data_IF_160696163915
#
_entry.id   IF_160696163915
#
_cell.length_a   1.000
_cell.length_b   1.000
_cell.length_c   1.000
_cell.angle_alpha   90.00
_cell.angle_beta   90.00
_cell.angle_gamma   90.00
#
_symmetry.space_group_name_H-M   'P 1'
#
loop_
_entity.id
_entity.type
_entity.pdbx_description
1 polymer ?
#
# COMPACT_ATOMS: atom_id res chain seq x y z
N UNK A 1 -4.43 8.71 23.51
CA UNK A 1 -5.60 7.73 23.68
C UNK A 1 -5.95 6.44 23.11
N UNK A 2 -6.31 5.56 23.30
CA UNK A 2 -6.10 4.00 23.44
C UNK A 2 -6.31 3.46 21.73
N UNK A 3 -5.33 3.03 20.73
CA UNK A 3 -5.17 2.51 20.03
C UNK A 3 -6.51 1.97 19.20
N UNK A 4 -7.34 0.83 20.16
CA UNK A 4 -8.62 0.30 19.51
C UNK A 4 -9.36 1.68 19.28
N UNK A 5 -9.42 2.23 19.71
CA UNK A 5 -10.73 3.48 20.48
C UNK A 5 -10.76 4.10 18.98
N UNK A 6 -9.68 4.40 18.34
CA UNK A 6 -9.15 5.22 17.36
C UNK A 6 -9.36 4.65 15.92
N UNK A 7 -9.12 3.18 16.42
CA UNK A 7 -9.11 2.45 15.10
C UNK A 7 -10.97 2.23 14.85
N UNK A 8 -11.62 2.20 15.78
CA UNK A 8 -12.78 2.14 16.09
C UNK A 8 -13.65 3.02 15.51
N UNK A 9 -13.35 4.07 15.29
CA UNK A 9 -13.51 5.37 15.35
C UNK A 9 -13.07 5.42 13.53
N UNK A 10 -12.08 5.42 13.33
CA UNK A 10 -11.90 5.60 11.50
C UNK A 10 -12.45 4.66 11.18
N UNK A 11 -13.02 3.17 11.39
CA UNK A 11 -13.97 2.09 11.06
C UNK A 11 -15.17 3.01 10.50
N UNK A 12 -15.69 3.49 11.66
CA UNK A 12 -17.12 4.38 11.44
C UNK A 12 -17.28 5.20 10.38
N UNK A 13 -15.92 6.36 10.55
CA UNK A 13 -15.91 7.38 9.26
C UNK A 13 -15.74 6.54 7.72
N UNK A 14 -14.74 5.59 7.61
CA UNK A 14 -14.52 5.24 6.62
C UNK A 14 -15.87 4.40 6.02
N UNK A 15 -16.64 3.58 6.73
CA UNK A 15 -18.43 3.24 6.78
C UNK A 15 -18.97 4.00 6.00
N UNK A 16 -18.87 5.34 6.82
CA UNK A 16 -19.90 6.53 6.93
C UNK A 16 -19.44 7.22 5.00
N UNK A 17 -18.01 7.34 4.67
CA UNK A 17 -17.49 7.64 3.19
C UNK A 17 -18.23 6.51 2.48
N UNK A 18 -18.13 5.49 2.82
CA UNK A 18 -18.71 4.63 1.65
C UNK A 18 -20.28 4.40 1.86
N UNK A 19 -20.57 4.50 2.29
CA UNK A 19 -22.83 4.82 1.98
C UNK A 19 -22.95 5.48 1.35
N UNK A 20 -22.07 7.55 1.44
CA UNK A 20 -22.76 8.45 0.31
C UNK A 20 -22.42 8.17 -1.04
N UNK A 21 -22.17 6.75 -1.44
CA UNK A 21 -22.52 6.17 -2.98
C UNK A 21 -21.02 6.05 -3.81
N UNK A 22 -20.88 5.74 -4.83
CA UNK A 22 -19.51 5.19 -5.07
C UNK A 22 -19.40 6.91 -5.86
N UNK A 23 -19.93 7.93 -6.05
CA UNK A 23 -19.57 9.01 -7.08
C UNK A 23 -18.55 10.06 -6.45
N UNK A 24 -19.25 9.77 -4.83
CA UNK A 24 -19.12 10.84 -4.12
C UNK A 24 -17.83 10.50 -3.12
N UNK A 25 -17.45 8.99 -3.31
CA UNK A 25 -15.95 7.68 -2.64
C UNK A 25 -15.43 8.72 -3.58
N UNK A 26 -15.64 8.57 -4.92
CA UNK A 26 -14.56 8.99 -5.49
C UNK A 26 -14.05 10.40 -5.66
N UNK A 27 -14.80 11.54 -4.89
CA UNK A 27 -14.22 12.71 -4.96
C UNK A 27 -13.74 12.85 -3.27
N UNK A 28 -14.07 12.41 -2.20
CA UNK A 28 -13.66 11.92 -1.47
C UNK A 28 -11.94 11.25 -1.55
N UNK A 29 -11.62 10.58 -2.25
CA UNK A 29 -10.48 10.20 -2.21
C UNK A 29 -9.36 10.94 -2.83
N UNK A 30 -10.18 11.59 -4.27
CA UNK A 30 -9.66 12.34 -4.66
C UNK A 30 -8.95 13.69 -3.93
N UNK A 31 -9.85 14.54 -3.05
CA UNK A 31 -9.04 14.84 -2.02
C UNK A 31 -8.24 14.55 -1.00
N UNK A 32 -8.50 13.35 -0.46
CA UNK A 32 -6.97 12.70 -0.41
C UNK A 32 -5.95 12.85 -0.45
N UNK A 33 -5.61 11.73 -1.89
CA UNK A 33 -4.82 11.96 -2.67
C UNK A 33 -4.00 13.37 -3.07
N UNK A 34 -4.68 14.57 -3.16
CA UNK A 34 -4.10 15.55 -3.04
C UNK A 34 -3.57 16.36 -2.23
N UNK A 35 -3.99 15.56 -0.83
CA UNK A 35 -3.47 15.82 0.33
C UNK A 35 -1.84 15.53 0.72
N UNK A 36 -2.21 14.36 0.17
CA UNK A 36 -1.10 13.18 0.18
C UNK A 36 0.24 13.76 -0.94
N UNK A 37 -0.14 13.75 -2.24
CA UNK A 37 0.86 14.56 -2.86
C UNK A 37 1.52 15.40 -2.56
N UNK A 38 0.61 16.47 -2.05
CA UNK A 38 1.16 17.98 -1.68
C UNK A 38 1.98 18.10 -0.76
N UNK A 39 2.06 17.18 0.32
CA UNK A 39 2.63 17.35 1.37
C UNK A 39 4.09 16.29 0.85
N UNK A 40 4.14 15.61 0.37
CA UNK A 40 5.32 14.95 -0.29
C UNK A 40 5.99 15.70 -0.82
N UNK A 41 5.47 16.68 -2.15
CA UNK A 41 5.93 17.80 -2.48
C UNK A 41 6.94 18.63 -1.72
N UNK A 42 6.03 18.96 -0.91
CA UNK A 42 6.63 20.06 -0.13
C UNK A 42 7.68 19.27 1.00
N UNK A 43 7.32 18.49 1.72
CA UNK A 43 8.62 17.87 2.26
C UNK A 43 10.00 17.60 1.36
N UNK A 44 9.70 17.09 -0.03
CA UNK A 44 10.72 16.53 -0.73
C UNK A 44 11.37 18.06 -1.41
N UNK A 45 10.60 19.32 -1.38
CA UNK A 45 11.14 20.52 -1.71
C UNK A 45 11.92 21.55 -0.84
N UNK A 46 11.57 21.14 0.81
CA UNK A 46 11.97 22.06 1.23
C UNK A 46 13.28 20.94 2.15
N UNK A 47 13.62 20.20 2.15
CA UNK A 47 14.77 19.40 2.38
C UNK A 47 15.59 19.84 1.32
N UNK A 48 15.51 20.01 -0.46
CA UNK A 48 16.19 20.09 -1.30
C UNK A 48 16.77 21.33 -1.09
N UNK A 49 15.57 22.27 -0.86
CA UNK A 49 16.16 23.97 -0.07
C UNK A 49 16.67 24.25 0.56
N UNK A 50 16.67 23.17 2.33
CA UNK A 50 17.54 23.72 3.31
C UNK A 50 19.01 22.95 2.92
N UNK A 51 19.15 21.94 1.93
CA UNK A 51 20.22 21.40 1.42
C UNK A 51 21.19 22.19 0.66
N UNK A 52 20.24 23.12 0.04
CA UNK A 52 20.77 23.92 -1.24
C UNK A 52 21.39 25.00 -0.71
N UNK A 53 20.35 25.53 0.40
CA UNK A 53 20.94 26.81 1.37
C UNK A 53 22.21 26.59 2.42
N UNK A 54 22.45 25.21 2.47
CA UNK A 54 23.40 25.01 3.51
C UNK A 54 22.99 24.74 5.43
N UNK A 55 21.55 24.87 5.11
CA UNK A 55 21.00 24.88 6.74
C UNK A 55 21.23 23.37 7.01
N UNK A 56 21.47 22.53 6.33
CA UNK A 56 21.58 21.18 6.46
C UNK A 56 22.48 20.07 5.21
N UNK A 57 23.50 19.60 6.38
CA UNK A 57 24.80 18.60 5.81
C UNK A 57 23.93 17.53 4.89
N UNK A 58 24.29 17.33 3.81
CA UNK A 58 23.63 15.74 3.24
C UNK A 58 24.68 14.76 3.91
N UNK A 59 25.15 14.74 5.19
CA UNK A 59 25.89 13.66 5.89
C UNK A 59 25.15 11.91 6.24
N UNK A 60 23.50 11.86 5.52
CA UNK A 60 23.43 10.80 5.49
C UNK A 60 23.46 9.49 4.79
N UNK A 61 22.65 8.57 5.28
CA UNK A 61 23.53 7.36 4.34
C UNK A 61 23.35 7.10 2.37
N UNK A 62 22.69 7.79 2.14
CA UNK A 62 23.45 8.43 0.28
C UNK A 62 25.00 8.32 0.05
N UNK A 63 25.19 9.33 1.16
CA UNK A 63 26.58 9.71 0.84
C UNK A 63 27.61 8.84 1.53
N UNK A 64 27.28 8.08 2.77
CA UNK A 64 27.97 6.88 3.26
C UNK A 64 27.68 5.71 2.43
N UNK A 65 28.49 5.54 2.05
CA UNK A 65 28.27 4.01 1.31
C UNK A 65 28.74 2.51 1.73
N UNK A 66 29.38 3.04 3.35
CA UNK A 66 29.75 2.19 4.15
C UNK A 66 28.12 1.54 4.32
N UNK A 67 27.20 2.75 4.98
CA UNK A 67 25.41 1.94 5.42
C UNK A 67 24.50 1.51 4.45
N UNK A 68 25.32 1.46 3.32
CA UNK A 68 24.97 0.38 2.44
C UNK A 68 24.61 -1.28 2.52
N UNK A 69 23.56 -1.55 3.01
CA UNK A 69 23.37 -3.47 2.94
C UNK A 69 23.91 -3.64 4.65
N UNK A 70 23.46 -2.32 5.88
CA UNK A 70 23.64 -2.69 7.24
C UNK A 70 23.66 -4.04 7.52
N UNK A 71 22.73 -5.04 7.31
CA UNK A 71 21.73 -6.33 7.43
C UNK A 71 22.26 -7.16 6.21
N UNK A 72 23.37 -6.86 5.84
CA UNK A 72 23.51 -7.78 4.63
C UNK A 72 22.85 -7.87 3.53
N UNK A 73 22.71 -9.01 2.64
CA UNK A 73 21.86 -9.30 1.75
C UNK A 73 21.08 -10.17 2.38
N UNK A 74 20.92 -10.92 3.19
CA UNK A 74 19.77 -11.38 4.15
C UNK A 74 18.50 -10.24 4.23
N UNK A 75 19.10 -9.06 4.88
CA UNK A 75 18.09 -7.50 4.85
C UNK A 75 17.45 -7.49 4.10
N UNK A 76 18.23 -7.02 2.99
CA UNK A 76 17.70 -6.49 2.07
C UNK A 76 17.13 -7.61 1.03
N UNK A 77 16.69 -8.93 0.87
CA UNK A 77 15.78 -9.48 0.15
C UNK A 77 14.59 -9.42 1.13
N UNK A 78 14.56 -9.52 2.63
CA UNK A 78 13.42 -9.80 3.62
C UNK A 78 13.07 -8.24 3.40
N UNK A 79 13.65 -7.05 3.41
CA UNK A 79 13.03 -5.54 2.85
C UNK A 79 12.50 -5.73 1.38
N UNK A 80 12.95 -6.43 0.68
CA UNK A 80 12.11 -6.28 -0.83
C UNK A 80 10.39 -7.05 -0.43
N UNK A 81 10.16 -7.79 0.39
CA UNK A 81 8.92 -8.58 0.71
C UNK A 81 8.49 -7.24 1.54
N UNK A 82 8.19 -6.56 2.31
CA UNK A 82 8.08 -5.59 3.18
C UNK A 82 7.82 -4.40 1.87
N UNK A 83 8.29 -4.38 1.25
CA UNK A 83 8.11 -3.32 -0.46
C UNK A 83 6.98 -4.08 -1.43
N UNK A 84 6.92 -5.30 -1.69
CA UNK A 84 6.01 -5.52 -2.47
C UNK A 84 4.60 -5.32 -1.64
N UNK A 85 4.41 -5.21 -0.35
CA UNK A 85 2.89 -5.09 0.55
C UNK A 85 2.66 -3.93 0.45
N UNK A 86 3.81 -3.08 0.25
CA UNK A 86 3.20 -1.44 -0.05
C UNK A 86 2.71 -0.74 -1.33
N UNK A 87 2.78 -1.83 -2.46
CA UNK A 87 1.99 -1.93 -3.35
C UNK A 87 0.35 -2.86 -3.72
N UNK A 88 0.38 -3.30 -2.60
CA UNK A 88 -0.91 -4.33 -2.51
C UNK A 88 -1.90 -3.28 -2.92
N UNK A 89 -2.33 -2.10 -2.75
CA UNK A 89 -3.02 -1.48 -3.44
C UNK A 89 -3.29 -1.38 -4.67
N UNK A 90 -2.61 -1.90 -5.57
CA UNK A 90 -2.66 -1.70 -7.03
C UNK A 90 -3.82 -2.45 -7.71
N UNK A 91 -4.80 -2.90 -6.76
CA UNK A 91 -6.00 -3.90 -7.49
C UNK A 91 -6.81 -2.75 -7.35
N UNK A 92 -7.21 -2.23 -7.02
CA UNK A 92 -7.94 -1.03 -6.43
C UNK A 92 -7.55 -0.32 -7.96
N UNK A 93 -7.31 -0.35 -9.10
CA UNK A 93 -6.64 0.47 -10.46
C UNK A 93 -6.99 -0.35 -11.31
N UNK A 94 -7.26 -1.35 -11.01
CA UNK A 94 -7.99 -2.72 -11.86
C UNK A 94 -8.90 -2.70 -12.19
N UNK A 95 -10.15 -2.53 -10.76
CA UNK A 95 -11.11 -2.44 -10.32
C UNK A 95 -11.76 -1.15 -11.47
N UNK A 96 -10.89 0.27 -11.03
CA UNK A 96 -11.56 1.19 -11.77
C UNK A 96 -11.28 1.10 -13.09
N UNK A 97 -11.12 -0.10 -13.89
CA UNK A 97 -10.23 -0.27 -14.86
C UNK A 97 -11.50 -0.74 -15.98
N UNK A 98 -12.13 -1.16 -15.09
CA UNK A 98 -13.84 -1.76 -15.32
C UNK A 98 -14.47 -0.74 -16.12
N UNK A 99 -14.54 0.38 -14.75
CA UNK A 99 -15.33 2.00 -15.40
C UNK A 99 -14.82 2.70 -16.18
N UNK A 100 -13.84 2.62 -16.83
CA UNK A 100 -13.01 3.42 -18.02
C UNK A 100 -14.08 3.27 -19.60
N UNK A 101 -14.66 4.42 -19.79
CA UNK A 101 -15.21 4.35 -21.21
C UNK A 101 -14.23 4.57 -22.31
N UNK A 102 -12.95 4.79 -22.19
CA UNK A 102 -12.16 4.47 -23.66
C UNK A 102 -10.98 3.69 -22.71
N UNK A 103 -11.22 2.40 -23.13
CA UNK A 103 -9.91 1.50 -22.87
C UNK A 103 -8.87 1.71 -23.32
N UNK A 104 -8.34 2.69 -24.60
CA UNK A 104 -7.18 3.21 -24.59
C UNK A 104 -5.99 4.05 -23.65
N UNK A 105 -6.90 4.41 -22.60
CA UNK A 105 -6.53 5.35 -22.00
C UNK A 105 -5.79 4.71 -21.11
N UNK A 106 -6.47 3.50 -20.62
CA UNK A 106 -5.98 2.54 -19.39
C UNK A 106 -4.21 2.32 -19.43
N UNK A 107 -3.96 2.17 -20.48
CA UNK A 107 -2.18 1.85 -20.28
C UNK A 107 -1.61 3.33 -20.18
N UNK A 108 -1.75 3.92 -20.37
CA UNK A 108 -0.78 5.42 -20.32
C UNK A 108 -1.30 6.19 -19.31
N UNK A 109 -2.79 6.10 -18.71
CA UNK A 109 -2.83 6.38 -16.90
C UNK A 109 -2.43 5.56 -16.43
N UNK A 110 -2.06 3.68 -16.37
CA UNK A 110 -1.42 2.80 -15.43
C UNK A 110 -0.14 3.51 -15.71
N UNK A 111 0.55 3.61 -16.89
CA UNK A 111 2.25 4.02 -16.57
C UNK A 111 2.61 5.37 -15.88
N UNK A 112 1.52 6.93 -16.35
CA UNK A 112 1.49 7.98 -16.07
C UNK A 112 1.66 7.77 -14.33
N UNK A 113 0.82 6.70 -13.56
CA UNK A 113 0.40 6.63 -12.06
C UNK A 113 2.00 5.66 -11.60
N UNK A 114 1.83 4.82 -12.37
CA UNK A 114 3.68 3.97 -11.77
C UNK A 114 4.84 5.14 -11.81
N UNK A 115 4.78 5.62 -12.91
CA UNK A 115 5.75 6.46 -12.59
C UNK A 115 5.42 8.02 -11.71
N UNK A 116 4.72 8.49 -11.63
CA UNK A 116 4.33 9.42 -10.50
C UNK A 116 4.62 8.91 -9.15
N UNK A 117 3.93 7.86 -8.71
CA UNK A 117 4.18 7.27 -7.50
C UNK A 117 5.47 6.56 -7.44
N UNK A 118 6.19 6.12 -8.74
CA UNK A 118 7.58 5.97 -8.55
C UNK A 118 9.01 6.96 -7.85
N UNK A 119 8.31 7.67 -8.89
CA UNK A 119 9.02 9.21 -8.59
C UNK A 119 8.94 9.55 -7.63
N UNK A 120 7.56 10.17 -6.87
CA UNK A 120 7.31 10.17 -5.36
C UNK A 120 7.65 9.62 -4.44
N UNK A 121 8.16 8.24 -4.54
CA UNK A 121 8.78 7.19 -3.58
C UNK A 121 10.27 7.39 -3.78
N UNK A 122 10.70 7.59 -5.17
CA UNK A 122 12.50 7.67 -4.73
C UNK A 122 13.00 9.00 -4.29
N UNK A 123 12.54 9.73 -4.66
CA UNK A 123 12.09 11.64 -3.70
C UNK A 123 12.32 11.37 -2.68
N UNK A 124 11.63 11.09 -2.12
CA UNK A 124 10.70 11.31 -0.53
C UNK A 124 11.88 10.10 0.18
N UNK A 125 12.24 8.97 -0.48
CA UNK A 125 13.30 8.08 0.14
C UNK A 125 14.88 8.92 -0.06
N UNK A 126 14.53 9.58 -0.94
CA UNK A 126 16.37 10.46 -1.28
C UNK A 126 16.36 11.38 0.00
N UNK A 127 15.04 12.05 -0.17
CA UNK A 127 15.32 13.58 0.77
C UNK A 127 15.42 13.15 2.01
N UNK A 128 14.75 11.29 2.59
CA UNK A 128 15.05 11.50 3.80
C UNK A 128 16.72 10.61 4.41
N UNK A 129 17.21 10.06 3.71
CA UNK A 129 18.07 9.57 3.22
C UNK A 129 19.28 10.06 2.92
N UNK A 130 19.11 11.87 2.76
CA UNK A 130 20.73 12.93 2.47
C UNK A 130 20.37 13.35 3.62
N UNK A 131 19.51 13.03 4.49
CA UNK A 131 19.89 14.01 5.82
C UNK A 131 19.73 12.64 7.17
N UNK A 132 19.25 11.82 6.62
CA UNK A 132 19.25 10.63 8.25
C UNK A 132 20.23 9.77 7.70
N UNK A 133 21.05 8.80 8.51
CA UNK A 133 21.56 7.70 8.07
C UNK A 133 20.68 6.70 8.79
N UNK A 134 20.84 5.32 7.90
CA UNK A 134 19.88 4.26 8.61
C UNK A 134 19.78 3.55 10.11
N UNK A 135 21.17 3.78 10.61
CA UNK A 135 21.32 3.99 12.26
C UNK A 135 20.18 4.21 12.95
N UNK A 136 19.92 5.72 12.57
CA UNK A 136 18.63 6.43 13.11
C UNK A 136 17.06 6.49 12.75
N UNK A 137 16.98 5.47 12.00
CA UNK A 137 15.35 5.12 11.60
C UNK A 137 14.67 4.44 12.83
N UNK A 138 14.16 4.61 13.27
CA UNK A 138 13.72 4.01 14.45
C UNK A 138 12.65 3.14 13.96
N UNK A 139 12.22 2.01 13.81
CA UNK A 139 10.97 1.14 13.11
C UNK A 139 9.61 1.73 13.60
N UNK A 140 9.52 2.28 15.27
CA UNK A 140 8.38 3.11 15.92
C UNK A 140 7.90 4.30 15.44
N UNK A 141 8.83 4.82 14.32
CA UNK A 141 8.46 6.34 14.07
C UNK A 141 8.30 6.57 12.46
N UNK A 142 7.55 7.75 11.86
CA UNK A 142 7.50 7.69 10.36
C UNK A 142 9.09 8.13 9.88
N UNK A 143 9.92 8.07 9.14
CA UNK A 143 11.07 8.36 8.46
C UNK A 143 11.09 10.15 8.47
N UNK A 144 10.02 10.12 7.69
CA UNK A 144 10.04 11.30 7.57
C UNK A 144 9.75 12.68 8.30
N UNK A 145 8.82 11.89 9.85
CA UNK A 145 8.37 13.08 10.72
C UNK A 145 9.84 13.24 11.58
N UNK A 146 10.80 11.87 11.77
CA UNK A 146 12.07 12.25 12.20
C UNK A 146 12.81 13.22 11.36
N UNK A 147 12.70 12.82 10.52
CA UNK A 147 13.72 13.77 9.41
C UNK A 147 12.89 15.64 9.63
N UNK A 148 11.91 16.04 9.42
CA UNK A 148 11.44 17.05 9.93
C UNK A 148 11.33 17.58 11.62
N UNK A 149 11.30 16.89 12.30
CA UNK A 149 11.05 16.68 13.96
C UNK A 149 12.96 17.40 14.61
N UNK A 150 13.98 16.90 13.47
CA UNK A 150 15.41 17.09 13.75
C UNK A 150 15.56 18.88 12.86
N UNK A 151 14.43 19.30 11.93
CA UNK A 151 14.99 20.46 11.21
C UNK A 151 13.65 21.37 12.26
N UNK A 152 14.72 23.06 12.89
CA UNK A 152 13.87 23.44 13.56
C UNK A 152 12.74 24.26 13.53
N UNK A 153 11.94 23.75 12.16
CA UNK A 153 11.00 24.21 12.00
C UNK A 153 9.71 23.72 13.02
N UNK A 154 9.23 24.70 13.61
CA UNK A 154 8.23 24.31 14.75
C UNK A 154 6.80 23.87 14.37
N UNK A 155 6.53 22.53 14.49
CA UNK A 155 4.61 22.05 14.03
C UNK A 155 5.00 21.27 13.37
N UNK A 156 5.90 21.44 12.28
CA UNK A 156 6.06 20.65 10.71
C UNK A 156 5.84 19.45 10.84
N UNK A 157 6.82 17.94 12.32
CA UNK A 157 6.73 17.53 12.30
C UNK A 157 4.72 16.56 12.78
N UNK A 158 4.11 17.48 13.29
CA UNK A 158 2.93 17.23 13.63
C UNK A 158 1.90 17.75 12.31
N UNK A 159 2.07 18.51 11.54
CA UNK A 159 1.49 18.15 10.33
C UNK A 159 1.61 17.25 9.16
N UNK A 160 2.82 16.76 9.19
CA UNK A 160 3.17 15.47 8.63
C UNK A 160 2.19 14.28 8.93
N UNK A 161 2.58 14.03 10.49
CA UNK A 161 1.77 13.26 11.51
C UNK A 161 0.46 13.18 10.82
N UNK A 162 -0.36 14.43 10.63
CA UNK A 162 -1.84 14.48 10.84
C UNK A 162 -1.89 13.92 9.07
N UNK A 163 -1.10 13.97 8.08
CA UNK A 163 -0.75 13.72 6.60
C UNK A 163 -1.21 12.53 6.86
N UNK A 164 0.21 11.47 7.23
CA UNK A 164 0.63 9.98 7.41
C UNK A 164 -1.03 9.22 8.08
N UNK A 165 -1.50 10.24 8.82
CA UNK A 165 -2.97 9.64 9.26
C UNK A 165 -4.05 9.58 8.27
N UNK A 166 -3.96 10.61 7.48
CA UNK A 166 -5.34 10.71 6.55
C UNK A 166 -4.87 9.75 5.62
N UNK A 167 -3.24 9.32 5.40
CA UNK A 167 -3.06 8.30 3.60
C UNK A 167 -3.57 7.25 4.62
N UNK A 168 -3.28 7.09 5.94
CA UNK A 168 -3.86 5.42 5.83
C UNK A 168 -5.09 5.18 6.18
N UNK A 169 -6.15 6.38 6.48
CA UNK A 169 -7.58 6.38 6.37
C UNK A 169 -7.90 6.05 5.35
N UNK A 170 -7.43 7.06 4.35
CA UNK A 170 -7.72 6.78 2.33
C UNK A 170 -7.45 5.19 1.97
N UNK A 171 -6.40 4.50 2.45
CA UNK A 171 -6.22 3.51 2.01
C UNK A 171 -6.86 2.32 2.38
N UNK A 172 -7.08 2.51 3.71
CA UNK A 172 -8.41 1.63 4.46
C UNK A 172 -9.66 2.00 3.98
N UNK A 173 -10.39 3.06 3.91
CA UNK A 173 -11.63 3.75 3.16
C UNK A 173 -11.69 2.91 1.97
N UNK A 174 -10.23 2.83 0.69
CA UNK A 174 -10.52 2.34 -0.36
C UNK A 174 -10.38 0.58 -0.38
N UNK A 175 -9.50 0.17 1.03
CA UNK A 175 -9.70 -1.44 0.60
C UNK A 175 -11.45 -1.57 1.18
N UNK A 176 -11.99 -1.49 1.90
CA UNK A 176 -13.03 -1.51 2.14
C UNK A 176 -13.89 -1.31 1.33
N UNK A 177 -14.09 -0.50 0.43
CA UNK A 177 -14.72 -0.43 -0.62
C UNK A 177 -14.30 -1.19 -1.68
N UNK A 178 -13.13 -1.84 -2.09
CA UNK A 178 -13.01 -3.10 -2.82
C UNK A 178 -13.36 -4.31 -2.57
N UNK A 179 -12.33 -4.95 -1.09
CA UNK A 179 -13.37 -6.15 -0.63
C UNK A 179 -15.52 -6.16 -0.75
N UNK A 180 -15.70 -5.00 -0.36
CA UNK A 180 -17.17 -4.90 -0.41
C UNK A 180 -17.43 -5.04 -1.98
N UNK A 181 -17.26 -4.50 -3.23
CA UNK A 181 -17.28 -4.84 -4.55
C UNK A 181 -16.85 -6.60 -4.75
N UNK A 182 -15.81 -6.41 -4.14
CA UNK A 182 -15.02 -8.31 -4.50
C UNK A 182 -16.55 -9.27 -3.92
N UNK A 183 -16.99 -9.09 -2.48
CA UNK A 183 -17.73 -10.07 -1.98
C UNK A 183 -19.49 -10.02 -3.07
N UNK A 184 -19.35 -8.25 -3.75
CA UNK A 184 -20.84 -8.80 -4.69
C UNK A 184 -20.50 -9.43 -5.55
N UNK A 185 -19.43 -9.35 -6.13
CA UNK A 185 -19.05 -9.77 -7.30
C UNK A 185 -19.07 -11.59 -7.30
N UNK A 186 -18.40 -12.49 -6.27
CA UNK A 186 -18.66 -13.61 -5.78
C UNK A 186 -19.73 -14.02 -5.25
N UNK A 187 -20.96 -13.17 -5.05
CA UNK A 187 -22.27 -13.32 -4.62
C UNK A 187 -22.91 -13.51 -6.03
N UNK A 188 -22.36 -12.83 -7.00
CA UNK A 188 -22.81 -12.97 -7.95
C UNK A 188 -22.23 -13.97 -8.94
N UNK A 189 -22.02 -14.47 -8.83
CA UNK A 189 -21.27 -16.08 -9.53
C UNK A 189 -21.38 -17.48 -8.60
N UNK A 190 -22.79 -16.99 -7.46
CA UNK A 190 -22.82 -18.16 -6.70
C UNK A 190 -21.57 -18.46 -6.00
N UNK A 191 -20.90 -17.97 -5.75
CA UNK A 191 -19.22 -18.33 -4.69
C UNK A 191 -19.65 -17.56 -3.53
N UNK A 192 -20.56 -16.57 -3.32
CA UNK A 192 -20.76 -15.91 -2.00
C UNK A 192 -22.25 -16.19 -1.48
N UNK A 193 -22.69 -15.84 -0.11
CA UNK A 193 -24.14 -16.13 -0.10
C UNK A 193 -25.07 -15.07 -0.96
N UNK A 194 -26.03 -15.33 -2.15
CA UNK A 194 -26.83 -14.39 -2.88
C UNK A 194 -27.08 -12.91 -2.27
N UNK A 195 -27.33 -13.16 -0.76
CA UNK A 195 -27.64 -12.07 0.03
C UNK A 195 -26.68 -10.95 -0.12
N UNK A 196 -25.42 -10.84 -0.85
CA UNK A 196 -24.49 -10.16 -0.78
C UNK A 196 -24.53 -9.22 -1.88
N UNK A 197 -24.79 -9.51 -3.01
CA UNK A 197 -25.18 -8.79 -4.45
C UNK A 197 -26.23 -7.65 -4.02
N UNK A 198 -26.83 -7.61 -3.71
CA UNK A 198 -27.90 -6.41 -3.71
C UNK A 198 -27.24 -5.30 -2.87
N UNK A 199 -27.23 -4.47 -4.09
CA UNK A 199 -26.86 -3.01 -4.10
C UNK A 199 -28.12 -1.94 -3.53
N UNK A 200 -28.10 -0.92 -2.94
CA UNK A 200 -29.18 0.46 -2.79
C UNK A 200 -29.14 1.07 -4.18
N UNK A 201 -30.03 2.06 -4.22
CA UNK A 201 -30.38 2.78 -5.24
C UNK A 201 -29.13 3.67 -5.36
N UNK A 202 -28.02 3.91 -4.68
CA UNK A 202 -26.92 4.50 -4.76
C UNK A 202 -26.10 3.99 -5.12
N UNK A 203 -25.82 2.58 -5.58
CA UNK A 203 -24.92 1.46 -5.54
C UNK A 203 -24.10 1.21 -4.57
N UNK A 204 -24.35 0.81 -3.80
CA UNK A 204 -23.77 0.52 -2.62
C UNK A 204 -24.29 -0.39 -1.59
N UNK A 205 -23.20 -1.68 -2.00
CA UNK A 205 -23.77 -3.29 -1.36
C UNK A 205 -23.53 -3.28 0.04
N UNK A 206 -25.13 -2.46 0.82
CA UNK A 206 -24.92 -2.55 2.43
C UNK A 206 -23.99 -3.31 2.50
N UNK A 207 -24.86 -4.99 3.01
CA UNK A 207 -24.74 -6.26 3.63
C UNK A 207 -23.38 -6.55 3.43
N UNK A 208 -22.74 -6.51 1.88
CA UNK A 208 -20.99 -6.94 1.70
C UNK A 208 -20.10 -5.64 2.82
N UNK A 209 -21.11 -4.95 2.63
CA UNK A 209 -20.38 -3.53 3.26
C UNK A 209 -20.24 -3.71 5.14
N UNK A 210 -21.21 -4.42 5.70
CA UNK A 210 -21.64 -4.66 6.87
C UNK A 210 -20.65 -5.85 7.33
N UNK A 211 -20.46 -6.87 6.18
CA UNK A 211 -19.59 -8.04 6.89
C UNK A 211 -18.35 -7.49 6.66
N UNK A 212 -17.49 -6.40 5.90
CA UNK A 212 -16.43 -5.92 6.06
C UNK A 212 -16.18 -5.39 6.99
N UNK A 213 -17.41 -4.31 7.92
CA UNK A 213 -16.75 -3.38 9.07
C UNK A 213 -17.05 -4.82 10.21
N UNK A 214 -17.79 -5.62 10.32
CA UNK A 214 -17.97 -6.91 10.91
C UNK A 214 -16.15 -7.10 11.09
N UNK A 215 -15.96 -7.75 9.97
CA UNK A 215 -14.02 -8.22 9.72
C UNK A 215 -13.39 -7.46 10.56
N UNK A 216 -13.34 -6.28 10.38
CA UNK A 216 -12.24 -5.06 10.73
C UNK A 216 -12.51 -5.03 12.34
N UNK A 217 -13.81 -5.01 12.58
CA UNK A 217 -13.76 -5.05 13.91
C UNK A 217 -13.45 -6.11 14.95
N UNK A 218 -13.62 -7.47 14.54
CA UNK A 218 -12.91 -8.77 14.70
C UNK A 218 -10.95 -7.95 14.71
N UNK A 219 -10.72 -7.93 13.65
CA UNK A 219 -9.56 -7.43 13.52
C UNK A 219 -9.04 -6.75 14.78
N UNK A 220 -9.89 -5.55 14.91
CA UNK A 220 -9.25 -4.30 16.14
C UNK A 220 -9.31 -5.01 17.40
N UNK A 221 -10.16 -5.56 17.45
CA UNK A 221 -10.66 -6.62 18.76
C UNK A 221 -9.39 -7.95 19.23
N UNK A 222 -8.98 -8.53 17.93
CA UNK A 222 -7.63 -9.31 18.00
C UNK A 222 -6.53 -8.65 18.24
N UNK A 223 -6.47 -6.97 17.59
CA UNK A 223 -5.17 -6.19 17.93
C UNK A 223 -5.00 -5.89 19.22
N UNK A 224 -6.41 -6.22 20.24
CA UNK A 224 -5.96 -5.80 21.59
C UNK A 224 -5.53 -7.17 22.30
N UNK A 225 -5.41 -8.40 22.10
CA UNK A 225 -5.08 -9.52 22.30
C UNK A 225 -4.14 -9.78 21.93
N UNK A 226 -3.91 -9.23 20.64
CA UNK A 226 -1.97 -10.25 20.18
C UNK A 226 -1.56 -9.51 20.65
N UNK A 227 -0.11 -10.11 21.15
CA UNK A 227 1.30 -9.32 20.96
C UNK A 227 1.89 -9.03 19.74
N UNK A 228 2.76 -7.82 19.64
CA UNK A 228 3.30 -7.34 19.29
C UNK A 228 4.30 -8.19 17.69
N UNK A 229 4.71 -9.19 18.32
CA UNK A 229 4.92 -10.16 17.22
C UNK A 229 3.82 -10.69 16.53
N UNK A 230 3.09 -11.05 16.72
CA UNK A 230 1.69 -11.44 16.27
C UNK A 230 1.22 -10.83 15.50
N UNK A 231 1.09 -9.64 15.53
CA UNK A 231 1.36 -8.97 14.50
C UNK A 231 1.93 -8.26 13.35
N UNK A 232 2.96 -8.53 13.56
CA UNK A 232 4.37 -9.04 12.72
C UNK A 232 4.06 -9.76 12.13
N UNK A 233 3.86 -10.84 12.48
CA UNK A 233 3.46 -12.53 11.36
C UNK A 233 2.65 -11.97 10.61
N UNK A 234 1.25 -11.43 10.83
CA UNK A 234 0.28 -11.23 10.09
C UNK A 234 0.54 -10.08 9.20
N UNK A 235 0.70 -9.15 9.53
CA UNK A 235 1.61 -7.95 8.53
C UNK A 235 2.37 -8.70 7.43
N UNK A 236 3.44 -9.79 7.88
CA UNK A 236 3.91 -10.54 6.91
C UNK A 236 3.43 -11.12 5.82
N UNK A 237 2.85 -11.74 6.62
CA UNK A 237 1.81 -13.20 5.57
C UNK A 237 0.62 -12.35 4.70
N UNK A 238 0.21 -11.50 5.05
CA UNK A 238 -0.43 -10.54 3.88
C UNK A 238 0.04 -10.23 3.14
N UNK A 239 1.75 -9.70 2.77
CA UNK A 239 2.32 -9.59 1.92
C UNK A 239 3.02 -10.53 1.29
N UNK A 240 2.89 -11.71 1.46
CA UNK A 240 3.06 -13.53 0.73
C UNK A 240 1.80 -13.58 0.00
N UNK A 241 0.67 -13.12 0.84
CA UNK A 241 -0.61 -14.01 0.20
C UNK A 241 -1.18 -12.64 -0.97
N UNK A 242 -0.96 -11.47 -0.68
CA UNK A 242 -0.98 -10.54 -2.08
C UNK A 242 0.38 -11.33 -3.04
N UNK A 243 1.13 -11.70 -3.31
CA UNK A 243 2.55 -11.98 -4.15
C UNK A 243 1.71 -13.22 -4.71
N UNK A 244 1.36 -14.24 -3.92
CA UNK A 244 0.01 -15.55 -4.45
C UNK A 244 -0.49 -15.02 -5.01
N UNK A 245 -1.18 -14.27 -4.64
CA UNK A 245 -2.43 -13.85 -5.44
C UNK A 245 -1.80 -13.27 -6.63
N UNK A 246 -0.54 -12.38 -7.12
CA UNK A 246 -0.42 -11.87 -8.16
C UNK A 246 0.18 -12.66 -8.99
N UNK A 247 0.65 -13.59 -8.30
CA UNK A 247 1.16 -15.03 -8.82
C UNK A 247 0.16 -16.04 -9.85
N UNK A 248 -1.02 -16.14 -9.02
CA UNK A 248 -2.04 -16.47 -9.58
C UNK A 248 -2.54 -15.69 -10.65
N UNK A 249 -2.57 -14.69 -10.84
CA UNK A 249 -3.18 -13.53 -11.69
C UNK A 249 -2.34 -13.82 -13.44
N UNK A 250 -1.00 -13.55 -12.59
CA UNK A 250 0.09 -13.64 -13.89
C UNK A 250 -0.40 -15.54 -14.60
N UNK A 251 -0.34 -15.88 -13.79
CA UNK A 251 -0.86 -17.63 -14.29
C UNK A 251 -2.09 -17.54 -15.19
N UNK A 252 -3.41 -16.78 -14.66
CA UNK A 252 -4.50 -16.85 -15.50
C UNK A 252 -3.90 -16.11 -16.67
N UNK A 253 -3.45 -14.87 -16.75
CA UNK A 253 -3.50 -14.26 -17.93
C UNK A 253 -2.86 -15.09 -18.41
N UNK A 254 -1.70 -15.85 -18.28
CA UNK A 254 -1.06 -16.76 -19.27
C UNK A 254 -1.71 -17.52 -19.95
N UNK A 255 -2.57 -18.28 -19.19
CA UNK A 255 -3.57 -19.08 -20.08
C UNK A 255 -5.01 -18.01 -21.21
N UNK A 256 -4.93 -16.89 -20.79
CA UNK A 256 -5.95 -15.88 -21.49
C UNK A 256 -5.29 -15.59 -23.08
N UNK A 257 -3.80 -15.30 -22.55
CA UNK A 257 -2.95 -14.88 -23.83
C UNK A 257 -3.06 -16.11 -24.51
N UNK A 258 -2.72 -17.31 -24.21
CA UNK A 258 -2.66 -18.29 -24.93
C UNK A 258 -4.05 -18.92 -25.87
N UNK A 259 -5.05 -18.43 -25.55
CA UNK A 259 -6.69 -18.87 -25.85
C UNK A 259 -6.53 -17.98 -26.88
N UNK A 260 -6.11 -16.26 -26.86
CA UNK A 260 -6.58 -15.16 -27.70
C UNK A 260 -5.51 -15.02 -28.96
N UNK A 261 -5.19 -15.88 -29.30
CA UNK A 261 -4.00 -16.09 -30.47
C UNK A 261 -3.90 -14.89 -31.42
N UNK A 262 -2.90 -13.73 -31.17
CA UNK A 262 -2.99 -12.48 -31.86
C UNK A 262 -1.68 -11.43 -31.76
N UNK A 263 -1.56 -11.26 -30.05
CA UNK A 263 -0.33 -10.21 -29.83
C UNK A 263 0.59 -10.46 -28.50
N UNK A 264 2.02 -10.71 -28.87
CA UNK A 264 2.86 -10.68 -28.10
C UNK A 264 3.08 -11.60 -27.00
N UNK A 265 3.03 -12.96 -27.51
CA UNK A 265 3.83 -14.06 -26.61
C UNK A 265 5.39 -13.82 -25.86
N UNK A 266 6.05 -13.47 -27.14
CA UNK A 266 7.58 -13.16 -26.16
C UNK A 266 7.64 -12.08 -24.92
N UNK A 267 7.56 -11.31 -25.03
CA UNK A 267 7.54 -9.55 -24.54
C UNK A 267 6.42 -10.54 -22.82
N UNK A 268 5.22 -11.29 -22.90
CA UNK A 268 4.51 -11.85 -22.02
C UNK A 268 5.30 -12.49 -21.26
N UNK A 269 6.01 -13.67 -21.71
CA UNK A 269 6.76 -14.20 -21.19
C UNK A 269 7.74 -14.10 -20.65
N UNK A 270 8.44 -13.25 -21.16
CA UNK A 270 9.70 -12.25 -20.28
C UNK A 270 9.59 -11.59 -19.24
N UNK A 271 8.13 -11.11 -19.07
CA UNK A 271 7.54 -10.40 -18.11
C UNK A 271 7.46 -11.16 -17.02
N UNK A 272 6.60 -12.32 -17.51
CA UNK A 272 5.70 -13.32 -16.16
C UNK A 272 7.03 -13.47 -15.65
N UNK A 273 8.10 -14.25 -16.48
CA UNK A 273 9.19 -14.87 -15.66
C UNK A 273 10.07 -13.89 -14.39
N UNK A 274 10.13 -12.96 -15.39
CA UNK A 274 10.90 -11.67 -14.56
C UNK A 274 10.47 -11.38 -13.22
N UNK A 275 8.69 -11.13 -13.42
CA UNK A 275 7.89 -10.90 -12.28
C UNK A 275 8.01 -11.82 -11.21
N UNK A 276 7.50 -13.35 -11.50
CA UNK A 276 7.59 -14.38 -11.02
C UNK A 276 8.80 -14.85 -10.13
N UNK A 277 9.92 -14.73 -10.34
CA UNK A 277 11.68 -14.70 -10.28
C UNK A 277 11.70 -13.53 -8.99
N UNK A 278 11.29 -12.59 -8.95
CA UNK A 278 11.51 -11.36 -7.98
C UNK A 278 10.43 -11.72 -7.16
N UNK A 279 9.33 -12.38 -7.25
CA UNK A 279 8.66 -12.54 -5.73
C UNK A 279 9.17 -13.89 -5.41
N UNK A 280 9.74 -14.59 -6.22
CA UNK A 280 10.06 -16.28 -5.80
C UNK A 280 11.26 -15.54 -5.07
N UNK A 281 12.00 -14.69 -5.46
CA UNK A 281 13.41 -14.10 -4.34
C UNK A 281 12.73 -12.96 -3.11
N UNK A 282 11.92 -13.11 -3.40
CA UNK A 282 11.48 -11.58 -1.97
C UNK A 282 10.64 -13.35 -1.23
N UNK A 283 10.16 -14.41 -1.26
CA UNK A 283 9.45 -14.90 -0.53
C UNK A 283 11.03 -15.44 0.17
N UNK A 284 11.82 -16.12 -0.91
CA UNK A 284 13.12 -16.36 -0.14
C UNK A 284 13.87 -15.78 0.91
N UNK A 285 13.97 -14.00 1.00
CA UNK A 285 13.91 -13.42 1.46
C UNK A 285 13.38 -13.78 3.21
N UNK A 286 12.17 -14.22 2.93
CA UNK A 286 11.75 -14.20 4.14
C UNK A 286 11.61 -15.78 4.72
N UNK A 287 12.22 -16.79 4.27
CA UNK A 287 12.83 -18.19 4.43
C UNK A 287 14.19 -17.77 4.96
N UNK A 288 15.04 -17.01 4.61
CA UNK A 288 16.10 -16.64 5.26
C UNK A 288 16.29 -16.13 6.90
N UNK A 289 14.92 -15.78 7.43
CA UNK A 289 14.65 -15.48 8.95
C UNK A 289 13.98 -16.38 9.51
N UNK A 290 14.29 -17.13 10.23
CA UNK A 290 13.70 -18.36 11.32
C UNK A 290 12.36 -18.09 11.90
N UNK A 291 12.54 -16.95 12.51
CA UNK A 291 11.82 -15.73 13.33
C UNK A 291 9.79 -15.50 12.45
N UNK A 292 10.24 -15.51 11.00
CA UNK A 292 9.69 -15.08 10.05
C UNK A 292 8.47 -16.42 9.44
N UNK A 293 8.83 -17.56 9.77
CA UNK A 293 8.77 -18.94 8.91
C UNK A 293 6.96 -19.27 9.76
N UNK A 294 6.55 -18.32 10.46
CA UNK A 294 5.44 -18.62 10.89
C UNK A 294 4.48 -17.78 10.41
N UNK A 295 4.75 -16.47 9.68
CA UNK A 295 4.06 -15.81 8.65
C UNK A 295 3.81 -16.61 7.13
N UNK A 296 4.47 -17.70 6.87
CA UNK A 296 4.04 -18.62 6.25
C UNK A 296 2.76 -19.93 6.10
N UNK A 297 2.83 -19.65 7.51
CA UNK A 297 1.47 -20.94 7.82
C UNK A 297 0.48 -20.52 8.28
N UNK A 298 0.60 -18.67 8.54
CA UNK A 298 -1.06 -18.05 8.98
C UNK A 298 -1.22 -17.68 7.35
#
# INVERSE_FOLDING_TARGET
MPIWLLSTLFTLLAMGINLIGMKNYGKVEMFFAWIKIVALLLFIGLIAGMIWAGETQPNGSIVNRGDWFVQGAAGFLTSLSLMFFTFGGIIATGMASAEVADVRVIPRAFNRLIMLLGSLYLFGLLAVLSVNSFAVIVPAQSPFVITLSRINIPYSDHVLNAVMISAAFSTMTAAMFGVSRILVTLSERGEAPRRLCCENGRGVPIRSLFVTVAALSISILASVFLSKEIYEYLTTSAGVILMFLWTLIIFAHGGFVRAQSGLTRTRYAWQKTASITVMAIAVLGILLHPSRWVSLLI
#
